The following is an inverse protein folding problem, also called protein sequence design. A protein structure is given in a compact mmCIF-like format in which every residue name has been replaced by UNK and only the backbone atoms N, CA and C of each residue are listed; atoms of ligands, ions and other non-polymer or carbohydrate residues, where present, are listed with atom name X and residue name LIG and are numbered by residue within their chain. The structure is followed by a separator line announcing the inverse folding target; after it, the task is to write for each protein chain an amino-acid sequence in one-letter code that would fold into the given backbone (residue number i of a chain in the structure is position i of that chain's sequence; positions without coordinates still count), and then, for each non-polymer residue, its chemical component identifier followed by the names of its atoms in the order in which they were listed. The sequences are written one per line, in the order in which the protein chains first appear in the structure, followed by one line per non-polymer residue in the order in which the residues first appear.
data_IF_135871626460
#
_entry.id   IF_135871626460
#
_cell.length_a   1.000
_cell.length_b   1.000
_cell.length_c   1.000
_cell.angle_alpha   90.00
_cell.angle_beta   90.00
_cell.angle_gamma   90.00
#
_symmetry.space_group_name_H-M   'P 1'
#
loop_
_entity.id
_entity.type
_entity.pdbx_description
1 polymer ?
#
# COMPACT_ATOMS: atom_id res chain seq x y z
N UNK A 1 20.20 -3.95 11.25
CA UNK A 1 19.51 -4.05 9.91
C UNK A 1 19.25 -5.73 9.99
N UNK A 2 19.98 -6.97 10.47
CA UNK A 2 19.58 -8.14 10.89
C UNK A 2 18.46 -8.14 11.56
N UNK A 3 17.88 -7.38 12.29
CA UNK A 3 16.91 -7.27 13.63
C UNK A 3 15.40 -7.02 12.78
N UNK A 4 15.67 -6.15 12.04
CA UNK A 4 14.30 -5.33 11.71
C UNK A 4 13.57 -6.06 10.37
N UNK A 5 14.10 -7.17 9.80
CA UNK A 5 14.33 -7.83 8.83
C UNK A 5 13.84 -9.29 9.58
N UNK A 6 13.60 -9.76 10.64
CA UNK A 6 12.54 -10.80 11.34
C UNK A 6 11.68 -10.19 11.93
N UNK A 7 11.41 -8.96 12.35
CA UNK A 7 9.80 -9.09 12.04
C UNK A 7 9.23 -8.79 10.92
N UNK A 8 9.43 -8.92 9.84
CA UNK A 8 8.49 -8.32 8.78
C UNK A 8 8.79 -9.90 7.55
N UNK A 9 9.56 -10.90 8.01
CA UNK A 9 9.82 -12.00 7.59
C UNK A 9 9.07 -12.41 6.09
N UNK A 10 7.58 -12.47 6.36
CA UNK A 10 6.82 -12.55 5.46
C UNK A 10 6.47 -12.25 3.99
N UNK A 11 6.90 -10.40 4.30
CA UNK A 11 6.85 -9.08 3.56
C UNK A 11 7.84 -9.46 3.15
N UNK A 12 8.90 -9.80 3.57
CA UNK A 12 10.18 -9.23 2.68
C UNK A 12 10.61 -10.58 2.16
N UNK A 13 9.99 -12.02 2.08
CA UNK A 13 9.99 -13.29 1.34
C UNK A 13 9.75 -12.98 -0.17
N UNK A 14 10.86 -13.49 -0.98
CA UNK A 14 10.51 -13.63 -2.29
C UNK A 14 9.22 -15.13 -2.11
N UNK A 15 7.84 -14.56 -2.89
CA UNK A 15 6.70 -14.78 -3.00
C UNK A 15 6.56 -15.09 -4.63
N UNK A 16 5.33 -15.72 -5.10
CA UNK A 16 5.01 -16.18 -6.63
C UNK A 16 3.01 -15.21 -6.39
N UNK A 17 3.52 -14.48 -7.26
CA UNK A 17 2.06 -13.78 -6.97
C UNK A 17 0.69 -14.71 -7.59
N UNK A 18 -0.45 -14.73 -7.80
CA UNK A 18 -1.20 -15.46 -8.32
C UNK A 18 -1.24 -14.88 -9.81
N UNK A 19 -0.84 -14.23 -10.20
CA UNK A 19 -0.60 -13.97 -11.86
C UNK A 19 0.24 -14.69 -12.13
N UNK A 20 0.41 -16.25 -13.16
CA UNK A 20 1.15 -17.36 -13.56
C UNK A 20 2.30 -16.72 -14.05
N UNK A 21 3.40 -16.86 -13.34
CA UNK A 21 5.37 -16.51 -13.47
C UNK A 21 5.43 -15.55 -12.93
N UNK A 22 4.33 -14.88 -12.48
CA UNK A 22 5.21 -13.53 -11.64
C UNK A 22 5.67 -13.71 -10.56
N UNK A 23 7.17 -13.46 -10.14
CA UNK A 23 7.74 -13.55 -8.93
C UNK A 23 7.46 -11.95 -8.08
N UNK A 24 7.73 -11.56 -7.04
CA UNK A 24 7.70 -10.74 -6.70
C UNK A 24 8.63 -10.46 -5.27
N UNK A 25 9.22 -9.47 -4.93
CA UNK A 25 9.77 -9.28 -3.80
C UNK A 25 10.07 -7.79 -3.30
N UNK A 26 9.35 -7.92 -1.67
CA UNK A 26 9.18 -6.56 -1.23
C UNK A 26 10.49 -5.83 -1.14
N UNK A 27 10.90 -4.38 -1.42
CA UNK A 27 11.82 -3.62 -1.01
C UNK A 27 10.99 -2.73 -0.37
N UNK A 28 11.98 -2.13 0.80
CA UNK A 28 11.42 -0.29 1.72
C UNK A 28 12.01 0.16 0.53
N UNK A 29 11.18 1.44 0.21
CA UNK A 29 11.56 2.71 -0.50
C UNK A 29 10.89 3.62 0.34
N UNK A 30 11.70 4.37 0.58
CA UNK A 30 11.44 6.17 0.70
C UNK A 30 11.12 6.66 -0.40
N UNK A 31 11.23 6.43 -1.84
CA UNK A 31 11.22 7.69 -3.21
C UNK A 31 10.61 6.45 -4.24
N UNK A 32 9.43 7.26 -4.57
CA UNK A 32 8.94 6.00 -6.01
C UNK A 32 9.81 6.00 -6.66
N UNK A 33 9.49 4.63 -7.21
CA UNK A 33 10.39 3.62 -8.15
C UNK A 33 10.47 4.72 -9.58
N UNK A 34 10.44 4.40 -10.63
CA UNK A 34 11.12 5.01 -12.28
C UNK A 34 9.52 5.08 -12.70
N UNK A 35 8.79 5.52 -13.05
CA UNK A 35 7.69 6.09 -13.59
C UNK A 35 6.95 4.84 -14.51
N UNK A 36 8.36 4.81 -15.18
CA UNK A 36 7.66 4.24 -16.76
C UNK A 36 7.83 2.59 -16.27
N UNK A 37 8.14 2.17 -14.79
CA UNK A 37 8.34 0.64 -14.82
C UNK A 37 7.54 0.33 -13.27
N UNK A 38 6.31 1.11 -13.00
CA UNK A 38 5.27 0.71 -12.14
C UNK A 38 4.43 0.36 -12.95
N UNK A 39 4.02 -0.49 -12.75
CA UNK A 39 2.55 -1.01 -13.34
C UNK A 39 1.32 -1.05 -12.21
N UNK A 40 1.61 -0.86 -10.75
CA UNK A 40 0.63 -0.84 -9.78
C UNK A 40 0.72 -0.26 -8.63
N UNK A 41 -0.16 0.76 -8.34
CA UNK A 41 0.21 1.87 -7.37
C UNK A 41 -0.88 0.71 -5.99
N UNK A 42 -0.76 0.05 -4.90
CA UNK A 42 -1.22 -0.14 -3.94
C UNK A 42 -0.67 0.83 -2.17
N UNK A 43 -2.33 0.58 -1.61
CA UNK A 43 -2.28 1.72 -0.42
C UNK A 43 -2.78 0.89 0.68
N UNK A 44 -1.99 1.42 2.26
CA UNK A 44 -2.58 0.80 3.23
C UNK A 44 -2.82 2.51 3.52
N UNK A 45 -4.26 2.42 4.07
CA UNK A 45 -4.84 3.81 4.10
C UNK A 45 -5.48 3.47 5.88
N UNK A 46 -5.40 5.11 6.22
CA UNK A 46 -5.44 4.98 7.24
C UNK A 46 -6.51 6.05 7.34
N UNK A 47 -7.72 6.05 8.64
CA UNK A 47 -8.49 7.05 8.96
C UNK A 47 -8.12 7.47 10.43
N UNK A 48 -7.14 8.43 11.00
CA UNK A 48 -6.77 8.83 12.51
C UNK A 48 -6.01 7.65 12.78
N UNK A 49 -6.23 7.29 14.06
CA UNK A 49 -5.15 5.50 14.19
C UNK A 49 -5.81 4.61 13.95
N UNK A 50 -6.84 4.27 12.78
CA UNK A 50 -7.35 3.28 12.58
C UNK A 50 -6.90 2.65 10.91
N UNK A 51 -7.05 1.72 10.10
CA UNK A 51 -6.70 1.24 8.75
C UNK A 51 -8.06 0.78 8.24
N UNK A 52 -7.51 1.12 7.15
CA UNK A 52 -9.01 0.90 6.38
C UNK A 52 -8.34 -0.51 5.59
N UNK A 53 -9.18 -1.35 5.45
CA UNK A 53 -9.03 -2.80 4.94
C UNK A 53 -10.60 -3.01 4.44
N UNK A 54 -10.42 -3.68 2.84
CA UNK A 54 -11.45 -3.51 2.00
C UNK A 54 -11.51 -5.64 1.89
N UNK A 55 -12.75 -6.10 1.66
CA UNK A 55 -12.87 -7.53 1.73
C UNK A 55 -14.11 -7.53 0.17
N UNK A 56 -13.50 -8.41 -0.38
CA UNK A 56 -14.00 -8.31 -1.44
C UNK A 56 -15.63 -9.57 -1.91
N UNK A 57 -16.10 -9.73 -2.84
CA UNK A 57 -17.38 -10.30 -2.78
C UNK A 57 -17.34 -11.69 -3.10
N UNK A 58 -16.10 -12.09 -3.53
CA UNK A 58 -15.28 -13.78 -3.20
C UNK A 58 -14.94 -13.63 -1.54
N UNK A 59 -14.64 -12.34 -0.63
CA UNK A 59 -14.74 -13.22 0.59
C UNK A 59 -13.01 -13.06 0.91
N UNK A 60 -12.20 -12.74 -0.22
CA UNK A 60 -11.17 -12.29 0.34
C UNK A 60 -10.58 -10.74 0.69
N UNK A 61 -10.06 -10.42 1.65
CA UNK A 61 -9.05 -9.42 2.10
C UNK A 61 -8.10 -8.98 0.89
N UNK A 62 -8.24 -7.87 0.93
CA UNK A 62 -7.39 -7.02 -0.07
C UNK A 62 -6.76 -5.60 0.69
N UNK A 63 -5.71 -5.40 -0.23
CA UNK A 63 -4.95 -3.40 -0.49
C UNK A 63 -5.86 -3.65 -1.22
N UNK A 64 -6.18 -2.09 -0.91
CA UNK A 64 -7.21 -0.90 -2.29
C UNK A 64 -5.24 -1.12 -3.13
N UNK A 65 -5.72 -0.41 -4.33
CA UNK A 65 -5.14 -0.27 -5.28
C UNK A 65 -5.32 -0.88 -6.42
N UNK A 66 -4.83 -0.42 -7.27
CA UNK A 66 -4.94 -1.57 -8.95
C UNK A 66 -3.96 -0.84 -10.07
N UNK A 67 -4.33 -0.68 -11.10
CA UNK A 67 -3.11 -0.81 -12.61
C UNK A 67 -3.24 0.60 -12.86
N UNK A 68 -2.25 0.77 -13.04
CA UNK A 68 -1.85 2.30 -13.64
C UNK A 68 -2.16 2.39 -15.07
N UNK A 69 -3.72 2.82 -15.37
CA UNK A 69 -3.72 3.47 -16.89
C UNK A 69 -3.05 4.20 -17.83
N UNK A 70 -2.98 4.44 -19.13
CA UNK A 70 -2.37 5.12 -19.93
C UNK A 70 -2.38 6.26 -19.64
N UNK A 71 -1.03 7.14 -19.06
CA UNK A 71 -1.24 8.55 -19.15
C UNK A 71 -1.33 9.27 -17.35
N UNK A 72 -1.47 7.86 -16.74
CA UNK A 72 -1.59 8.44 -15.51
C UNK A 72 -0.50 8.18 -14.38
N UNK A 73 -0.04 9.27 -14.15
CA UNK A 73 0.60 9.22 -12.91
C UNK A 73 0.59 8.44 -11.61
N UNK A 74 1.08 8.10 -10.78
CA UNK A 74 0.93 6.88 -9.78
C UNK A 74 -0.47 7.88 -8.96
N UNK A 75 -0.18 9.17 -8.56
CA UNK A 75 -0.73 9.80 -7.33
C UNK A 75 -2.28 9.23 -7.91
N UNK A 76 -2.37 9.99 -9.22
CA UNK A 76 -3.99 9.72 -10.17
C UNK A 76 -4.13 8.46 -10.19
N UNK A 77 -3.81 7.45 -10.37
CA UNK A 77 -4.11 5.98 -10.09
C UNK A 77 -3.96 5.59 -8.40
N UNK A 78 -3.49 6.33 -7.57
CA UNK A 78 -3.77 6.07 -6.20
C UNK A 78 -5.28 6.49 -5.62
N UNK A 79 -5.53 7.61 -6.02
CA UNK A 79 -6.43 8.51 -5.86
C UNK A 79 -8.05 7.79 -6.31
N UNK A 80 -7.94 7.66 -7.79
CA UNK A 80 -8.76 6.82 -8.27
C UNK A 80 -9.19 5.11 -7.94
N UNK A 81 -8.32 4.89 -7.55
CA UNK A 81 -8.65 3.25 -6.81
C UNK A 81 -9.07 3.48 -5.29
N UNK A 82 -9.14 4.44 -4.17
CA UNK A 82 -8.67 4.66 -3.34
C UNK A 82 -10.69 4.96 -3.38
N UNK A 83 -10.87 5.92 -4.12
CA UNK A 83 -12.12 6.36 -4.39
C UNK A 83 -13.03 4.90 -5.18
N UNK A 84 -12.63 4.48 -5.55
CA UNK A 84 -13.33 3.12 -6.41
C UNK A 84 -13.80 2.16 -5.57
N UNK A 85 -12.74 1.88 -4.66
CA UNK A 85 -12.28 0.55 -3.89
C UNK A 85 -13.16 0.48 -2.51
N UNK A 86 -12.48 2.16 -1.92
CA UNK A 86 -13.22 2.13 -0.55
C UNK A 86 -13.50 3.37 -0.37
N UNK A 87 -14.29 4.36 -1.26
CA UNK A 87 -14.79 5.27 -1.14
C UNK A 87 -13.87 6.34 -0.68
N UNK A 88 -12.71 6.54 -0.66
CA UNK A 88 -11.78 7.13 0.35
C UNK A 88 -11.19 8.54 -0.50
N UNK A 89 -11.33 9.40 0.16
CA UNK A 89 -10.15 10.40 -0.66
C UNK A 89 -9.18 10.67 -0.01
N UNK A 90 -7.86 10.96 -0.79
CA UNK A 90 -6.23 11.03 0.12
C UNK A 90 -6.61 12.45 0.41
N UNK A 91 -5.67 12.31 1.33
CA UNK A 91 -5.64 13.59 2.10
C UNK A 91 -3.86 13.81 2.16
N UNK A 92 -2.93 12.87 2.60
CA UNK A 92 -2.01 12.69 2.19
C UNK A 92 -1.27 11.50 1.75
N UNK A 93 0.30 11.18 1.16
CA UNK A 93 0.01 9.93 1.32
C UNK A 93 2.08 9.94 1.09
N UNK A 94 2.68 8.93 1.53
CA UNK A 94 4.08 8.54 1.70
C UNK A 94 4.70 7.49 1.15
N UNK A 95 5.73 7.30 0.44
CA UNK A 95 6.37 5.97 -0.30
C UNK A 95 6.60 4.83 1.00
N UNK A 96 5.75 3.20 1.03
CA UNK A 96 6.30 2.78 1.60
C UNK A 96 7.19 1.75 1.14
N UNK A 97 7.25 1.15 -0.33
CA UNK A 97 8.08 0.35 -0.46
C UNK A 97 7.86 0.09 -1.87
N UNK A 98 7.96 -0.93 -2.39
CA UNK A 98 7.49 -1.61 -3.79
C UNK A 98 7.45 -3.23 -3.93
N UNK A 99 7.02 -4.02 -4.23
CA UNK A 99 7.24 -4.96 -5.16
C UNK A 99 7.85 -5.07 -6.12
N UNK A 100 9.38 -5.54 -6.16
CA UNK A 100 10.05 -5.59 -7.23
C UNK A 100 9.38 -7.28 -8.17
N UNK A 101 8.44 -6.69 -9.26
CA UNK A 101 8.08 -8.43 -9.55
C UNK A 101 8.89 -8.38 -11.20
N UNK A 102 9.40 -9.84 -11.31
CA UNK A 102 9.73 -10.39 -12.83
C UNK A 102 8.67 -11.46 -13.40
N UNK A 103 8.00 -11.32 -14.56
CA UNK A 103 7.41 -12.18 -15.32
C UNK A 103 7.62 -12.56 -16.35
N UNK A 104 8.06 -14.01 -16.39
CA UNK A 104 8.50 -15.24 -17.35
C UNK A 104 7.51 -15.34 -18.38
N UNK A 105 6.02 -14.60 -18.71
CA UNK A 105 5.70 -14.62 -19.97
C UNK A 105 6.45 -14.06 -21.23
N UNK A 106 5.69 -14.21 -22.17
CA UNK A 106 6.75 -14.04 -23.26
C UNK A 106 6.24 -12.69 -23.78
N UNK A 107 4.68 -11.79 -23.53
CA UNK A 107 4.17 -10.77 -23.47
C UNK A 107 3.91 -10.07 -21.90
N UNK A 108 3.61 -9.28 -22.38
CA UNK A 108 2.93 -8.13 -20.53
C UNK A 108 1.80 -8.35 -20.44
N UNK A 109 1.13 -8.09 -19.09
CA UNK A 109 -0.05 -8.55 -18.77
C UNK A 109 -1.37 -7.67 -19.84
N UNK A 110 -0.86 -6.39 -20.15
CA UNK A 110 -1.05 -5.49 -20.66
C UNK A 110 -0.59 -4.74 -21.83
N UNK A 111 -0.86 -4.29 -22.66
CA UNK A 111 0.45 -3.70 -23.92
C UNK A 111 0.97 -2.30 -23.59
N UNK A 112 0.39 -1.62 -22.32
CA UNK A 112 1.55 -0.33 -22.05
C UNK A 112 2.15 -0.57 -20.53
N UNK A 113 1.95 -1.68 -20.25
CA UNK A 113 2.73 -2.09 -18.88
C UNK A 113 4.25 -2.42 -18.98
N UNK A 114 4.57 -2.47 -18.28
CA UNK A 114 6.10 -2.90 -18.21
C UNK A 114 6.38 -4.27 -18.35
N UNK A 115 7.25 -4.82 -18.99
CA UNK A 115 8.04 -6.04 -18.82
C UNK A 115 9.18 -6.27 -19.31
N UNK A 116 10.18 -7.45 -19.12
CA UNK A 116 9.32 -8.21 -18.03
C UNK A 116 9.59 -7.80 -16.65
N UNK A 117 10.10 -6.94 -15.90
CA UNK A 117 10.29 -6.37 -14.91
C UNK A 117 9.43 -5.01 -14.74
N UNK A 118 8.54 -5.16 -13.52
CA UNK A 118 8.34 -4.45 -12.82
C UNK A 118 7.81 -3.71 -11.52
N UNK A 119 7.29 -2.22 -10.87
CA UNK A 119 7.42 -2.55 -9.80
C UNK A 119 5.79 -1.99 -9.34
N UNK A 120 5.14 -2.70 -8.57
CA UNK A 120 3.74 -2.88 -7.68
C UNK A 120 4.13 -1.75 -6.82
N UNK A 121 3.96 -0.38 -6.72
CA UNK A 121 4.37 0.30 -5.65
C UNK A 121 3.69 0.96 -4.45
N UNK A 122 4.34 0.56 -3.48
CA UNK A 122 3.11 1.04 -2.14
C UNK A 122 3.60 2.12 -1.02
N UNK A 123 2.35 2.27 -1.23
CA UNK A 123 2.44 3.58 -0.07
C UNK A 123 1.48 3.56 1.20
N UNK A 124 1.16 4.60 1.79
CA UNK A 124 0.58 4.29 3.19
C UNK A 124 -0.30 5.88 2.78
N UNK A 125 -1.40 6.16 3.21
CA UNK A 125 -1.90 7.28 3.20
C UNK A 125 -3.21 7.43 4.09
N UNK A 126 -3.07 8.94 4.48
CA UNK A 126 -3.98 9.52 5.49
C UNK A 126 -5.51 9.62 4.35
N UNK A 127 -6.60 9.48 4.29
CA UNK A 127 -7.61 9.49 3.74
C UNK A 127 -8.97 10.00 4.67
N UNK A 128 -10.29 10.11 3.91
CA UNK A 128 -11.46 10.75 4.60
C UNK A 128 -12.54 9.38 4.12
N UNK A 129 -12.88 8.82 4.60
CA UNK A 129 -14.22 8.07 3.72
C UNK A 129 -15.51 9.29 3.37
N UNK A 130 -15.77 9.63 2.24
CA UNK A 130 -16.72 10.18 1.48
C UNK A 130 -17.99 9.83 0.85
N UNK A 131 -17.63 8.13 0.55
CA UNK A 131 -18.65 7.38 -0.39
C UNK A 131 -18.60 6.35 0.06
N UNK A 132 -19.50 5.05 -0.60
CA UNK A 132 -19.75 4.22 -0.72
C UNK A 132 -19.17 3.88 -1.50
N UNK A 133 -18.07 2.49 -1.88
CA UNK A 133 -17.18 1.96 -3.26
C UNK A 133 -17.78 1.84 -4.34
N UNK A 134 -17.61 2.09 -5.55
CA UNK A 134 -18.35 2.13 -6.67
C UNK A 134 -18.26 1.12 -7.56
N UNK A 135 -17.36 0.40 -7.22
CA UNK A 135 -16.85 -1.10 -8.05
C UNK A 135 -16.52 -1.15 -9.48
N UNK A 136 -15.89 -0.41 -9.97
CA UNK A 136 -15.99 -0.06 -11.60
C UNK A 136 -14.88 -1.22 -11.79
N UNK A 137 -13.74 -1.67 -10.93
CA UNK A 137 -12.71 -2.42 -10.83
C UNK A 137 -13.23 -3.81 -10.01
N UNK A 138 -12.41 -4.38 -9.10
CA UNK A 138 -12.74 -5.50 -8.18
C UNK A 138 -14.23 -5.10 -7.53
N UNK A 139 -15.17 -6.34 -7.30
CA UNK A 139 -16.31 -5.90 -6.59
C UNK A 139 -15.87 -5.91 -4.73
N UNK A 140 -15.80 -5.00 -4.57
CA UNK A 140 -16.02 -4.51 -2.97
C UNK A 140 -17.01 -4.97 -2.47
N UNK A 141 -17.39 -6.31 -1.60
CA UNK A 141 -18.72 -6.38 -0.32
C UNK A 141 -18.32 -4.97 0.82
N UNK A 142 -17.20 -4.97 0.98
CA UNK A 142 -17.49 -4.51 2.33
C UNK A 142 -15.94 -3.60 2.74
N UNK A 143 -16.28 -2.21 2.99
CA UNK A 143 -15.23 -1.59 3.41
C UNK A 143 -15.24 -0.99 5.35
N UNK A 144 -13.84 -1.49 5.79
CA UNK A 144 -14.04 -1.94 7.31
C UNK A 144 -13.02 -0.90 7.69
N UNK A 145 -13.44 0.06 8.77
CA UNK A 145 -12.29 0.54 9.58
C UNK A 145 -12.11 -0.26 10.81
N UNK A 146 -10.58 -0.61 11.13
CA UNK A 146 -10.28 -1.35 12.54
C UNK A 146 -8.56 -1.00 12.90
N UNK A 147 -8.48 -1.31 13.81
CA UNK A 147 -7.46 -1.45 14.80
C UNK A 147 -6.08 -1.97 13.65
N UNK A 148 -4.89 -1.73 13.95
CA UNK A 148 -4.08 -2.49 12.45
C UNK A 148 -3.75 -3.72 13.13
N UNK A 149 -3.91 -3.90 14.25
CA UNK A 149 -3.83 -5.78 14.94
C UNK A 149 -5.11 -6.48 14.43
N UNK A 150 -5.98 -5.63 14.50
CA UNK A 150 -6.96 -6.45 14.04
C UNK A 150 -7.09 -6.88 12.84
N UNK A 151 -6.42 -5.68 11.72
CA UNK A 151 -6.51 -6.17 10.40
C UNK A 151 -5.14 -7.03 10.37
N UNK A 152 -4.18 -7.03 10.59
CA UNK A 152 -3.15 -7.97 10.76
C UNK A 152 -3.30 -9.46 11.29
N UNK A 153 -4.38 -9.97 12.06
CA UNK A 153 -4.79 -10.85 12.64
C UNK A 153 -5.38 -11.44 11.52
N UNK A 154 -6.43 -10.51 11.06
CA UNK A 154 -7.36 -11.08 10.14
C UNK A 154 -6.64 -11.59 8.49
N UNK A 155 -5.69 -10.95 7.83
CA UNK A 155 -4.58 -11.22 6.98
C UNK A 155 -4.06 -12.37 7.21
N UNK A 156 -3.71 -12.57 8.68
CA UNK A 156 -2.84 -13.95 9.33
C UNK A 156 -3.79 -15.13 8.59
N UNK A 157 -4.83 -14.81 9.72
CA UNK A 157 -6.07 -15.93 9.21
C UNK A 157 -6.54 -16.48 7.91
N UNK A 158 -7.03 -15.40 7.15
CA UNK A 158 -6.49 -15.62 5.29
C UNK A 158 -5.64 -15.91 4.76
N UNK A 159 -4.57 -16.49 5.45
CA UNK A 159 -3.19 -16.82 4.79
C UNK A 159 -2.37 -15.68 3.72
N UNK A 160 -2.92 -14.52 4.30
CA UNK A 160 -2.09 -13.25 3.81
C UNK A 160 -1.07 -12.66 4.77
N UNK A 161 -0.09 -13.23 5.65
CA UNK A 161 0.42 -12.92 6.39
C UNK A 161 1.41 -11.66 6.14
N UNK A 162 1.79 -11.63 4.76
CA UNK A 162 2.36 -10.79 4.06
C UNK A 162 1.63 -9.18 3.90
N UNK A 163 0.55 -9.41 3.76
CA UNK A 163 -0.35 -8.24 3.99
C UNK A 163 -0.43 -8.21 5.80
N UNK A 164 -0.27 -8.77 6.32
CA UNK A 164 -0.48 -8.72 7.75
C UNK A 164 1.12 -7.73 8.35
N UNK A 165 1.93 -7.88 7.96
CA UNK A 165 3.20 -7.47 7.81
C UNK A 165 3.28 -5.95 7.39
N UNK A 166 2.43 -6.06 6.50
CA UNK A 166 3.07 -4.96 5.76
C UNK A 166 2.02 -3.62 5.99
N UNK A 167 0.87 -4.14 7.17
CA UNK A 167 -0.21 -2.79 7.63
C UNK A 167 0.55 -2.60 8.89
N UNK A 168 1.33 -3.61 9.20
CA UNK A 168 2.36 -3.51 10.55
C UNK A 168 3.32 -2.62 10.89
N UNK A 169 4.27 -2.24 9.80
CA UNK A 169 4.97 -1.93 8.82
C UNK A 169 4.31 -0.48 8.69
N UNK A 170 3.90 -0.13 7.89
CA UNK A 170 2.69 0.58 7.44
C UNK A 170 2.77 2.03 8.82
N UNK A 171 2.00 1.33 9.55
CA UNK A 171 1.46 1.92 11.26
C UNK A 171 2.99 2.33 11.56
N UNK A 172 3.81 1.56 11.62
CA UNK A 172 5.08 1.49 12.51
C UNK A 172 5.93 3.15 12.10
N UNK A 173 6.37 3.03 10.51
CA UNK A 173 6.37 3.97 9.96
C UNK A 173 5.52 5.12 10.14
N UNK A 174 4.64 5.31 9.86
CA UNK A 174 3.74 6.58 10.25
C UNK A 174 3.96 7.16 11.68
N UNK A 175 3.85 6.23 12.51
CA UNK A 175 3.95 6.76 14.23
C UNK A 175 5.49 7.28 14.34
N UNK A 176 6.40 6.40 13.55
CA UNK A 176 8.01 7.33 13.90
C UNK A 176 8.00 8.64 12.92
N UNK A 177 7.36 8.81 11.51
CA UNK A 177 6.98 10.29 11.38
C UNK A 177 6.58 11.14 12.02
N UNK A 178 5.44 10.73 12.56
CA UNK A 178 4.86 11.82 13.49
C UNK A 178 5.38 12.26 15.03
N UNK A 179 6.07 10.88 15.32
CA UNK A 179 7.15 11.62 16.53
C UNK A 179 8.44 12.33 15.95
N UNK A 180 8.64 12.05 15.08
CA UNK A 180 9.77 13.27 14.76
C UNK A 180 9.63 14.79 14.09
N UNK A 181 7.61 14.99 13.66
CA UNK A 181 7.47 15.92 13.33
C UNK A 181 7.00 17.18 14.59
N UNK A 182 6.91 15.88 15.72
CA UNK A 182 6.30 16.43 17.12
C UNK A 182 8.07 16.85 17.81
N UNK A 183 9.22 16.39 17.37
CA UNK A 183 10.22 16.51 17.87
C UNK A 183 10.58 17.91 17.55
N UNK A 184 10.54 18.22 15.93
CA UNK A 184 11.12 19.37 15.44
C UNK A 184 10.00 20.42 15.43
N UNK A 185 8.58 20.45 15.57
CA UNK A 185 8.22 21.42 16.36
C UNK A 185 8.34 21.75 17.83
N UNK A 186 8.85 21.07 18.63
CA UNK A 186 9.01 21.37 20.15
C UNK A 186 10.95 22.67 19.73
N UNK A 187 11.47 21.85 18.62
CA UNK A 187 12.84 22.82 18.88
C UNK A 187 12.57 24.32 18.20
N UNK A 188 11.97 24.07 17.33
CA UNK A 188 11.68 25.52 16.68
C UNK A 188 10.90 26.88 17.84
N UNK A 189 10.30 26.08 18.60
CA UNK A 189 9.39 26.99 19.56
C UNK A 189 9.85 27.84 20.61
N UNK A 190 11.53 26.87 21.26
CA UNK A 190 12.36 27.47 21.96
C UNK A 190 13.49 28.48 21.62
N UNK A 191 12.93 29.06 20.66
CA UNK A 191 14.09 30.52 19.60
C UNK A 191 13.03 31.56 19.68
N UNK A 192 12.36 31.80 20.09
CA UNK A 192 11.56 33.66 20.37
C UNK A 192 11.28 33.71 21.50
N UNK A 193 12.31 34.26 22.75
CA UNK A 193 11.88 35.51 23.39
C UNK A 193 13.48 35.87 23.94
N UNK A 194 14.53 36.70 23.49
CA UNK A 194 15.08 37.45 23.64
C UNK A 194 14.85 39.01 22.91
#
# INVERSE_FOLDING_TARGET
MAEALNQYASLFSRTTLHIPGMKAQFERRTTQPPAALISNVNCVPFVGDFCVVITLERGSLELPGGTCEPGESCEETLRRELLEEAGAQTLRFEPLGAWSTHSSQPHPFRPHLPHPDAYRYVVYADVALVTHPTNHGEQVAQVEVLPVHAAADRFRASGRPEFAELYELADAVRRQQASRMQVDHIQFSTYESD
#
